data_IF_534644972377
#
_entry.id   IF_534644972377
#
_cell.length_a   1.000
_cell.length_b   1.000
_cell.length_c   1.000
_cell.angle_alpha   90.00
_cell.angle_beta   90.00
_cell.angle_gamma   90.00
#
_symmetry.space_group_name_H-M   'P 1'
#
loop_
_entity.id
_entity.type
_entity.pdbx_description
1 polymer ?
#
# COMPACT_ATOMS: atom_id res chain seq x y z
N UNK A 1 16.44 3.21 18.76
CA UNK A 1 16.91 1.74 16.94
C UNK A 1 15.64 0.89 17.34
N UNK A 2 15.59 0.48 16.13
CA UNK A 2 15.22 -0.59 15.54
C UNK A 2 16.21 -1.64 15.80
N UNK A 3 16.34 -2.80 16.29
CA UNK A 3 17.29 -3.92 15.76
C UNK A 3 16.37 -5.35 15.52
N UNK A 4 17.10 -6.30 14.74
CA UNK A 4 16.31 -7.43 14.50
C UNK A 4 15.38 -7.23 13.95
N UNK A 5 15.21 -6.40 12.55
CA UNK A 5 14.17 -6.15 12.06
C UNK A 5 13.87 -7.24 10.77
N UNK A 6 12.56 -8.45 10.59
CA UNK A 6 11.90 -9.05 9.56
C UNK A 6 11.11 -8.89 9.71
N UNK A 7 10.09 -9.49 8.23
CA UNK A 7 9.16 -9.55 8.27
C UNK A 7 8.62 -10.69 8.65
N UNK A 8 7.17 -11.22 9.65
CA UNK A 8 6.55 -12.55 9.17
C UNK A 8 5.11 -12.33 8.98
N UNK A 9 5.27 -12.79 7.56
CA UNK A 9 4.08 -12.94 6.89
C UNK A 9 3.52 -11.42 6.50
N UNK A 10 4.82 -10.45 6.07
CA UNK A 10 4.58 -9.04 5.57
C UNK A 10 4.43 -8.53 6.82
N UNK A 11 4.27 -8.78 8.23
CA UNK A 11 4.21 -7.71 9.39
C UNK A 11 5.41 -8.08 9.79
N UNK A 12 5.97 -6.24 10.51
CA UNK A 12 7.20 -6.32 11.03
C UNK A 12 7.27 -6.63 12.36
N UNK A 13 7.90 -7.32 12.59
CA UNK A 13 8.80 -8.06 13.69
C UNK A 13 9.94 -7.02 14.23
N UNK A 14 10.27 -6.49 15.23
CA UNK A 14 11.41 -6.30 15.89
C UNK A 14 11.62 -6.00 16.86
N UNK A 15 12.99 -5.83 17.25
CA UNK A 15 13.64 -4.92 18.96
C UNK A 15 13.28 -3.47 18.85
N UNK A 16 12.49 -2.86 19.45
CA UNK A 16 12.87 -1.17 20.03
C UNK A 16 14.16 -1.26 20.78
N UNK A 17 14.85 -0.21 21.20
CA UNK A 17 15.90 -0.23 21.66
C UNK A 17 15.98 1.45 22.30
N UNK A 18 16.29 1.53 23.59
CA UNK A 18 16.53 3.03 23.83
C UNK A 18 17.53 2.67 25.59
N UNK A 19 18.42 3.15 25.62
CA UNK A 19 19.25 2.89 26.52
C UNK A 19 19.45 1.79 27.04
N UNK A 20 19.07 1.29 28.35
CA UNK A 20 19.09 -0.45 28.20
C UNK A 20 17.69 -0.95 27.92
N UNK A 21 16.89 -0.37 28.11
CA UNK A 21 15.69 -1.12 27.38
C UNK A 21 15.51 -1.56 26.17
N UNK A 22 15.42 -3.20 26.02
CA UNK A 22 15.03 -3.52 24.80
C UNK A 22 13.50 -4.13 24.94
N UNK A 23 12.55 -3.69 24.03
CA UNK A 23 11.10 -4.58 23.82
C UNK A 23 11.01 -4.92 22.46
N UNK A 24 10.64 -6.11 22.65
CA UNK A 24 10.16 -7.13 21.27
C UNK A 24 8.30 -6.06 20.82
N UNK A 25 8.40 -5.88 19.71
CA UNK A 25 7.54 -5.46 18.94
C UNK A 25 7.26 -6.55 17.66
N UNK A 26 5.78 -6.87 17.63
CA UNK A 26 5.17 -7.19 16.28
C UNK A 26 3.57 -6.17 16.09
N UNK A 27 4.08 -5.90 14.93
CA UNK A 27 3.05 -5.02 14.23
C UNK A 27 1.79 -5.60 13.41
N UNK A 28 0.53 -5.09 13.72
CA UNK A 28 -0.58 -5.69 13.03
C UNK A 28 -0.88 -4.73 11.90
N UNK A 29 -0.09 -3.98 11.41
CA UNK A 29 0.32 -3.69 9.61
C UNK A 29 1.20 -3.53 9.48
N UNK A 30 0.81 -4.09 8.08
CA UNK A 30 2.38 -4.59 7.37
C UNK A 30 3.07 -3.27 6.31
N UNK A 31 4.28 -3.98 5.78
CA UNK A 31 5.29 -3.75 5.11
C UNK A 31 6.26 -2.56 6.11
N UNK A 32 7.77 -3.25 5.82
CA UNK A 32 8.87 -2.20 6.57
C UNK A 32 8.77 -0.98 7.29
N UNK A 33 8.32 -0.11 6.57
CA UNK A 33 8.15 1.21 6.47
C UNK A 33 7.34 1.83 7.94
N UNK A 34 6.33 0.81 7.97
CA UNK A 34 5.77 1.10 9.25
C UNK A 34 6.33 0.53 11.16
N UNK A 35 7.81 0.34 10.18
CA UNK A 35 8.40 0.41 11.60
C UNK A 35 9.21 1.45 12.43
N UNK A 36 9.44 2.51 11.12
CA UNK A 36 10.01 4.22 11.45
C UNK A 36 8.65 4.88 12.30
N UNK A 37 7.37 4.46 11.71
CA UNK A 37 5.95 5.24 12.41
C UNK A 37 5.96 4.37 13.74
N UNK A 38 6.28 3.51 13.98
CA UNK A 38 6.42 2.53 15.33
C UNK A 38 7.10 3.38 16.17
N UNK A 39 8.36 3.43 16.08
CA UNK A 39 10.20 3.59 16.47
C UNK A 39 9.15 5.19 16.68
N UNK A 40 8.81 6.08 16.03
CA UNK A 40 8.46 7.75 16.14
C UNK A 40 7.21 7.74 17.11
N UNK A 41 6.41 6.74 17.70
CA UNK A 41 5.22 6.45 18.54
C UNK A 41 5.98 6.43 19.55
N UNK A 42 6.49 5.35 19.62
CA UNK A 42 7.47 5.08 20.64
C UNK A 42 8.48 6.12 21.15
N UNK A 43 8.96 6.78 20.53
CA UNK A 43 9.76 7.92 21.05
C UNK A 43 9.01 9.45 21.67
N UNK A 44 7.78 9.28 21.18
CA UNK A 44 6.81 9.80 21.66
C UNK A 44 6.20 9.55 23.35
N UNK A 45 5.78 8.41 23.17
CA UNK A 45 5.28 7.49 24.30
C UNK A 45 6.64 7.60 25.83
N UNK A 46 7.91 7.60 25.30
CA UNK A 46 9.10 7.69 26.23
C UNK A 46 9.29 9.11 26.53
N UNK A 47 9.09 10.18 25.58
CA UNK A 47 8.98 11.57 26.15
C UNK A 47 8.11 12.00 27.11
N UNK A 48 6.79 11.19 26.78
CA UNK A 48 5.64 11.50 28.08
C UNK A 48 5.85 10.29 29.56
N UNK A 49 6.78 9.99 29.53
CA UNK A 49 7.39 9.33 30.47
C UNK A 49 6.64 7.87 30.47
N UNK A 50 5.91 7.57 29.43
CA UNK A 50 5.20 5.93 29.21
C UNK A 50 6.18 5.18 29.47
N UNK A 51 5.82 3.39 29.62
CA UNK A 51 6.72 2.66 29.65
C UNK A 51 6.89 1.74 28.42
N UNK A 52 8.07 1.84 28.05
CA UNK A 52 8.03 1.21 26.20
C UNK A 52 7.58 -0.24 26.32
N UNK A 53 7.07 -0.35 27.60
CA UNK A 53 6.50 -2.20 27.38
C UNK A 53 4.95 -1.85 27.14
N UNK A 54 4.43 -0.96 27.23
CA UNK A 54 3.03 -0.57 27.62
C UNK A 54 2.83 -0.22 26.43
N UNK A 55 3.78 0.66 25.90
CA UNK A 55 3.72 1.37 23.98
C UNK A 55 4.17 0.37 23.19
N UNK A 56 4.71 -0.57 23.44
CA UNK A 56 5.05 -1.63 22.51
C UNK A 56 3.98 -2.53 22.28
N UNK A 57 3.34 -2.88 23.61
CA UNK A 57 1.77 -3.49 23.55
C UNK A 57 0.74 -2.46 23.18
N UNK A 58 0.57 -1.95 23.22
CA UNK A 58 -0.37 -0.91 22.24
C UNK A 58 -0.14 -0.60 20.98
N UNK A 59 1.34 -0.77 20.43
CA UNK A 59 1.56 -0.56 19.23
C UNK A 59 1.12 -2.41 18.38
N UNK A 60 1.09 -2.78 18.93
CA UNK A 60 0.95 -4.00 18.14
C UNK A 60 -0.56 -5.27 18.80
N UNK A 61 -1.31 -4.01 18.83
CA UNK A 61 -2.84 -3.90 19.00
C UNK A 61 -3.48 -3.03 17.83
N UNK A 62 -2.77 -2.51 17.62
CA UNK A 62 -3.01 -1.00 16.64
C UNK A 62 -3.33 -2.18 14.92
N UNK A 63 -4.70 -1.63 14.32
CA UNK A 63 -5.11 -2.43 13.14
C UNK A 63 -4.92 -1.40 12.00
N UNK A 64 -4.73 -0.25 12.03
CA UNK A 64 -4.71 0.75 11.21
C UNK A 64 -5.60 1.24 11.03
N UNK A 65 -5.66 2.80 10.28
CA UNK A 65 -7.05 3.44 9.56
C UNK A 65 -7.46 3.26 8.44
N UNK A 66 -8.91 3.27 7.96
CA UNK A 66 -9.33 3.39 6.86
C UNK A 66 -8.91 3.51 6.11
N UNK A 67 -8.90 2.77 4.74
CA UNK A 67 -8.12 3.47 3.71
C UNK A 67 -6.17 3.54 3.61
N UNK A 68 -5.85 2.88 4.92
CA UNK A 68 -4.55 3.35 4.77
C UNK A 68 -4.18 1.54 5.40
N UNK A 69 -3.83 0.85 3.91
CA UNK A 69 -2.76 -0.50 4.03
C UNK A 69 -3.97 -1.48 4.76
N UNK A 70 -5.09 -1.54 5.05
CA UNK A 70 -6.03 -2.16 5.31
C UNK A 70 -6.48 -3.30 4.06
N UNK A 71 -6.43 -4.91 4.74
CA UNK A 71 -6.24 -5.82 4.16
C UNK A 71 -7.66 -6.41 4.64
N UNK A 72 -8.48 -7.13 3.38
CA UNK A 72 -9.16 -7.80 3.80
C UNK A 72 -9.25 -8.80 2.19
N UNK A 73 -10.81 -9.76 2.97
CA UNK A 73 -10.71 -11.03 1.66
C UNK A 73 -12.10 -11.00 1.42
N UNK A 74 -12.69 -11.00 0.22
CA UNK A 74 -14.06 -10.54 -0.49
C UNK A 74 -14.14 -11.50 -1.41
N UNK A 75 -14.85 -12.49 -1.30
CA UNK A 75 -15.25 -14.11 -2.87
C UNK A 75 -14.01 -13.94 -3.00
N UNK A 76 -13.17 -14.67 -2.14
CA UNK A 76 -11.92 -15.41 -2.56
C UNK A 76 -10.88 -14.43 -2.92
N UNK A 77 -11.24 -13.29 -2.78
CA UNK A 77 -10.50 -11.93 -3.38
C UNK A 77 -9.49 -11.11 -2.23
N UNK A 78 -8.43 -11.04 -2.10
CA UNK A 78 -7.43 -10.74 -1.34
C UNK A 78 -7.50 -8.75 -1.69
N UNK A 79 -7.95 -7.64 -0.77
CA UNK A 79 -8.24 -6.45 -1.16
C UNK A 79 -7.05 -5.96 -0.30
N UNK A 80 -6.24 -4.49 -0.95
CA UNK A 80 -5.32 -3.67 0.14
C UNK A 80 -6.06 -2.57 0.22
N UNK A 81 -6.86 -2.01 0.41
CA UNK A 81 -7.50 -0.56 0.55
C UNK A 81 -6.18 0.17 1.06
N UNK A 82 -5.38 1.09 0.59
CA UNK A 82 -4.60 2.19 1.07
C UNK A 82 -4.77 3.76 -0.12
N UNK A 83 -6.70 3.32 -0.28
CA UNK A 83 -7.01 4.53 -0.91
C UNK A 83 -6.93 6.15 -0.35
N UNK A 84 -6.61 6.13 0.83
CA UNK A 84 -6.78 7.59 1.35
C UNK A 84 -5.83 8.72 1.17
N UNK A 85 -4.60 7.96 0.44
CA UNK A 85 -4.00 9.02 -0.05
C UNK A 85 -2.68 8.39 -0.99
N UNK A 86 -1.83 9.01 -1.44
CA UNK A 86 -0.54 8.65 -2.28
C UNK A 86 0.73 9.70 -2.11
N UNK A 87 1.91 9.20 -2.04
CA UNK A 87 3.10 9.84 -2.53
C UNK A 87 3.76 8.95 -2.96
N UNK A 88 5.19 9.33 -3.87
CA UNK A 88 6.18 8.50 -4.55
C UNK A 88 6.22 7.21 -3.61
N UNK A 89 6.81 7.36 -2.35
CA UNK A 89 7.50 6.55 -1.50
C UNK A 89 6.52 5.91 -1.09
N UNK A 90 5.02 6.14 -0.43
CA UNK A 90 4.05 5.42 -0.29
C UNK A 90 3.35 4.73 -1.03
N UNK A 91 3.73 4.90 -2.53
CA UNK A 91 3.23 4.15 -3.52
C UNK A 91 4.24 3.20 -3.42
N UNK A 92 5.31 2.74 -3.37
CA UNK A 92 6.38 2.49 -3.90
C UNK A 92 6.09 1.13 -2.43
N UNK A 93 5.69 2.04 -1.16
CA UNK A 93 5.30 0.77 -0.24
C UNK A 93 4.71 0.01 -0.30
N UNK A 94 2.97 0.24 -0.90
CA UNK A 94 2.06 -0.69 -1.12
C UNK A 94 2.15 -1.31 -2.03
N UNK A 95 3.22 -1.20 -3.27
CA UNK A 95 3.75 -1.85 -4.13
C UNK A 95 4.28 -3.46 -3.82
N UNK A 96 5.72 -2.82 -2.98
CA UNK A 96 6.08 -3.75 -1.71
C UNK A 96 4.83 -4.93 -1.16
N UNK A 97 4.32 -3.99 -0.16
CA UNK A 97 3.27 -4.83 0.14
C UNK A 97 2.29 -5.95 -0.76
N UNK A 98 1.53 -5.46 -1.53
CA UNK A 98 0.98 -6.10 -2.71
C UNK A 98 2.12 -7.68 -3.11
N UNK A 99 3.27 -7.19 -3.25
CA UNK A 99 4.17 -8.18 -3.99
C UNK A 99 4.14 -9.36 -2.34
N UNK A 100 4.39 -9.14 -0.93
CA UNK A 100 4.75 -9.59 -0.05
C UNK A 100 3.24 -10.44 0.32
N UNK A 101 1.80 -10.19 -0.19
CA UNK A 101 0.73 -10.78 0.34
C UNK A 101 0.84 -11.65 -0.53
N UNK A 102 -0.14 -13.13 -0.21
CA UNK A 102 0.20 -14.02 -1.04
C UNK A 102 -1.40 -13.72 -1.68
N UNK A 103 -1.52 -14.55 -3.04
CA UNK A 103 -2.37 -14.33 -4.21
C UNK A 103 -1.64 -15.01 -5.68
N UNK A 104 -2.28 -15.07 -6.20
CA UNK A 104 -2.25 -15.99 -7.58
C UNK A 104 -2.34 -15.22 -8.94
N UNK A 105 -2.83 -13.46 -8.83
CA UNK A 105 -2.45 -12.47 -9.18
C UNK A 105 -2.35 -11.61 -8.55
N UNK A 106 -1.69 -10.79 -9.13
CA UNK A 106 -1.11 -9.04 -8.48
C UNK A 106 -1.67 -7.95 -9.60
N UNK A 107 -2.80 -7.39 -8.61
CA UNK A 107 -3.31 -6.39 -9.57
C UNK A 107 -3.02 -5.01 -8.73
N UNK A 108 -2.90 -3.88 -9.45
CA UNK A 108 -2.62 -2.57 -8.88
C UNK A 108 -3.63 -1.90 -9.75
N UNK A 109 -4.75 -1.05 -8.67
CA UNK A 109 -5.85 0.61 -8.98
C UNK A 109 -4.35 1.23 -8.63
N UNK A 110 -4.10 2.28 -9.31
CA UNK A 110 -3.30 3.45 -9.03
C UNK A 110 -3.76 4.35 -9.65
N UNK A 111 -4.05 5.85 -9.19
CA UNK A 111 -4.40 6.76 -9.34
C UNK A 111 -3.26 7.63 -9.25
N UNK A 112 -3.52 8.76 -9.48
CA UNK A 112 -2.84 10.35 -9.45
C UNK A 112 -2.89 10.80 -7.86
N UNK A 113 -1.19 10.78 -8.06
CA UNK A 113 -0.32 11.59 -6.75
C UNK A 113 -0.40 13.25 -6.90
N UNK A 114 -1.77 14.10 -6.28
CA UNK A 114 -1.51 14.58 -6.19
C UNK A 114 -0.54 15.65 -5.11
N UNK A 115 -0.45 17.21 -5.24
CA UNK A 115 0.64 17.96 -4.24
C UNK A 115 1.72 17.72 -4.71
N UNK A 116 2.39 17.17 -5.53
CA UNK A 116 4.26 16.66 -5.75
C UNK A 116 4.67 18.05 -6.46
N UNK A 117 4.28 18.99 -6.70
CA UNK A 117 4.40 20.10 -6.82
C UNK A 117 4.88 20.52 -8.51
N UNK A 118 6.38 20.88 -8.80
CA UNK A 118 6.45 20.69 -10.50
C UNK A 118 7.37 19.49 -11.21
N UNK A 119 7.54 18.50 -10.03
CA UNK A 119 8.21 17.19 -10.77
C UNK A 119 7.03 16.25 -10.90
N UNK A 120 5.73 16.22 -11.01
CA UNK A 120 4.93 15.77 -10.46
C UNK A 120 4.59 14.50 -11.59
N UNK A 121 4.79 14.88 -12.55
CA UNK A 121 4.50 13.74 -14.30
C UNK A 121 6.33 12.89 -13.17
N UNK A 122 7.43 13.65 -13.33
CA UNK A 122 8.67 12.66 -13.36
C UNK A 122 7.92 11.32 -12.12
N UNK A 123 7.61 11.96 -10.85
CA UNK A 123 7.60 11.29 -10.09
C UNK A 123 6.41 9.96 -10.39
N UNK A 124 5.55 9.96 -10.69
CA UNK A 124 4.59 8.55 -11.73
C UNK A 124 5.22 8.34 -12.63
N UNK A 125 5.47 8.69 -13.46
CA UNK A 125 7.09 8.22 -14.01
C UNK A 125 8.12 7.07 -13.63
N UNK A 126 8.65 7.51 -12.44
CA UNK A 126 9.42 6.87 -11.71
C UNK A 126 8.77 5.30 -10.93
N UNK A 127 7.22 5.46 -10.71
CA UNK A 127 6.62 4.20 -10.62
C UNK A 127 6.20 3.26 -11.33
N UNK A 128 6.21 4.10 -12.63
CA UNK A 128 5.88 2.87 -14.01
C UNK A 128 7.68 2.12 -13.93
N UNK A 129 8.54 3.28 -13.75
CA UNK A 129 9.93 2.21 -14.20
C UNK A 129 10.28 1.39 -12.58
N UNK A 130 9.56 1.43 -11.36
CA UNK A 130 9.80 0.81 -10.15
C UNK A 130 8.75 -0.69 -10.61
N UNK A 131 7.84 -0.59 -11.12
CA UNK A 131 6.65 -2.04 -11.75
C UNK A 131 7.87 -2.31 -12.81
N UNK A 132 8.68 -1.41 -13.50
CA UNK A 132 9.39 -2.55 -14.11
C UNK A 132 10.42 -3.39 -14.19
N UNK A 133 10.79 -3.07 -12.45
CA UNK A 133 11.44 -4.14 -11.59
C UNK A 133 10.99 -4.77 -10.60
N UNK A 134 9.73 -4.62 -10.74
CA UNK A 134 8.82 -5.50 -9.85
C UNK A 134 7.43 -5.87 -10.60
N UNK A 135 7.33 -6.73 -11.15
CA UNK A 135 6.16 -7.00 -12.41
C UNK A 135 5.12 -7.65 -11.42
N UNK A 136 3.70 -6.68 -11.82
CA UNK A 136 2.07 -7.42 -11.51
C UNK A 136 1.60 -8.09 -12.30
N UNK A 137 0.62 -8.57 -12.28
CA UNK A 137 -0.36 -9.55 -13.64
C UNK A 137 -1.11 -7.90 -14.48
N UNK A 138 -1.66 -6.90 -13.92
CA UNK A 138 -2.18 -5.99 -14.41
C UNK A 138 -2.10 -4.52 -13.41
N UNK A 139 -2.35 -3.53 -14.33
CA UNK A 139 -1.92 -2.17 -13.62
C UNK A 139 -3.33 -1.75 -14.34
N UNK A 140 -4.42 -1.19 -13.21
CA UNK A 140 -5.44 0.11 -13.88
C UNK A 140 -5.05 1.26 -13.49
N UNK A 141 -4.74 2.28 -14.17
CA UNK A 141 -4.07 3.71 -14.10
C UNK A 141 -5.86 4.74 -14.40
N UNK A 142 -5.63 5.17 -13.28
CA UNK A 142 -7.06 6.16 -13.21
C UNK A 142 -6.50 7.55 -13.21
N UNK A 143 -6.53 8.47 -13.68
CA UNK A 143 -6.40 10.10 -14.34
C UNK A 143 -5.29 10.55 -15.37
N UNK A 144 -5.00 11.25 -15.31
CA UNK A 144 -4.17 12.24 -16.47
C UNK A 144 -2.89 11.85 -16.06
N UNK A 145 -2.77 12.13 -14.53
CA UNK A 145 -0.74 12.15 -14.27
C UNK A 145 -1.02 10.57 -13.83
N UNK A 146 -1.62 9.64 -13.64
CA UNK A 146 -1.66 8.48 -13.93
C UNK A 146 -1.10 7.61 -14.99
N UNK A 147 -1.10 8.24 -16.09
CA UNK A 147 -0.84 7.86 -17.53
C UNK A 147 0.54 7.88 -17.67
N UNK A 148 1.21 9.02 -16.62
CA UNK A 148 2.99 9.17 -16.63
C UNK A 148 3.35 8.07 -16.22
N UNK A 149 2.73 7.34 -15.20
CA UNK A 149 2.84 5.89 -14.60
C UNK A 149 3.09 4.87 -16.01
N UNK A 150 2.19 4.39 -16.84
CA UNK A 150 2.14 4.13 -17.73
C UNK A 150 3.02 4.30 -18.60
N UNK A 151 3.75 5.52 -19.15
CA UNK A 151 4.55 6.05 -19.76
C UNK A 151 6.17 5.53 -19.15
N UNK A 152 5.89 5.74 -17.70
CA UNK A 152 7.58 4.97 -17.42
C UNK A 152 7.89 3.25 -17.08
N UNK A 153 6.23 2.79 -17.31
CA UNK A 153 6.35 1.58 -17.26
C UNK A 153 6.66 0.78 -18.72
N UNK A 154 6.16 2.07 -19.58
CA UNK A 154 6.72 1.49 -21.31
C UNK A 154 7.81 1.38 -21.48
N UNK A 155 8.77 2.76 -20.93
CA UNK A 155 10.02 3.32 -21.42
C UNK A 155 11.21 2.31 -20.56
N UNK A 156 10.87 1.44 -19.30
CA UNK A 156 11.80 0.48 -18.67
C UNK A 156 11.13 -0.66 -19.22
N UNK A 157 10.24 -0.95 -20.94
CA UNK A 157 9.98 -1.72 -21.03
C UNK A 157 8.95 -2.93 -20.05
N UNK A 158 8.51 -2.84 -19.08
CA UNK A 158 7.87 -3.62 -18.38
C UNK A 158 7.23 -5.07 -19.11
N UNK A 159 7.54 -6.07 -18.56
CA UNK A 159 6.24 -6.96 -18.58
C UNK A 159 4.96 -6.72 -18.20
N UNK A 160 4.47 -6.09 -17.58
CA UNK A 160 3.41 -5.78 -16.54
C UNK A 160 2.33 -5.21 -17.64
N UNK A 161 1.34 -5.87 -17.96
CA UNK A 161 0.43 -5.14 -18.80
C UNK A 161 -0.42 -3.49 -17.87
N UNK A 162 -0.74 -2.86 -18.27
CA UNK A 162 -1.69 -1.70 -17.85
C UNK A 162 -2.67 -1.35 -18.63
N UNK A 163 -3.47 -0.68 -18.09
CA UNK A 163 -4.50 0.03 -18.97
C UNK A 163 -4.45 1.22 -18.27
N UNK A 164 -5.27 3.00 -19.39
CA UNK A 164 -5.63 3.72 -18.65
C UNK A 164 -6.82 3.77 -18.95
N UNK A 165 -7.37 4.36 -17.70
CA UNK A 165 -8.93 4.64 -17.46
C UNK A 165 -9.16 5.70 -16.89
N UNK A 166 -10.84 5.79 -17.49
CA UNK A 166 -11.07 8.00 -17.53
C UNK A 166 -11.84 8.06 -16.06
N UNK A 167 -12.46 6.63 -15.69
CA UNK A 167 -13.34 7.16 -14.32
C UNK A 167 -13.24 5.87 -13.48
N UNK A 168 -14.11 6.10 -12.31
CA UNK A 168 -14.38 4.91 -11.37
C UNK A 168 -14.85 3.93 -11.68
N UNK A 169 -15.89 4.20 -12.53
CA UNK A 169 -16.86 3.50 -13.31
C UNK A 169 -16.21 2.09 -14.44
N UNK A 170 -15.32 2.65 -14.79
CA UNK A 170 -14.53 2.18 -15.87
C UNK A 170 -13.62 1.19 -15.06
N UNK A 171 -12.87 1.40 -14.07
CA UNK A 171 -12.68 0.47 -13.02
C UNK A 171 -13.15 -0.52 -12.48
N UNK A 172 -14.69 0.14 -12.00
CA UNK A 172 -15.37 -0.85 -11.17
C UNK A 172 -15.59 -2.05 -12.44
N UNK A 173 -16.25 -1.35 -13.49
CA UNK A 173 -16.72 -2.44 -14.66
C UNK A 173 -15.42 -3.41 -14.69
N UNK A 174 -14.41 -2.77 -15.11
CA UNK A 174 -12.84 -3.63 -15.33
C UNK A 174 -12.37 -5.09 -14.35
N UNK A 175 -13.19 -4.52 -12.80
CA UNK A 175 -13.01 -5.39 -11.69
C UNK A 175 -14.30 -6.65 -11.84
N UNK A 176 -14.92 -6.32 -12.26
CA UNK A 176 -16.43 -7.19 -11.90
C UNK A 176 -16.19 -8.03 -13.37
N UNK A 177 -15.87 -7.59 -14.64
CA UNK A 177 -15.84 -8.19 -15.26
C UNK A 177 -13.94 -9.79 -15.30
N UNK A 178 -12.91 -9.00 -14.63
CA UNK A 178 -11.90 -9.35 -14.55
C UNK A 178 -11.32 -10.10 -13.42
N UNK A 179 -12.18 -9.32 -12.39
CA UNK A 179 -11.33 -10.54 -10.92
C UNK A 179 -11.89 -11.75 -10.76
N UNK A 180 -10.97 -12.77 -10.44
CA UNK A 180 -11.40 -14.07 -9.68
C UNK A 180 -10.78 -14.70 -8.59
N UNK A 181 -11.53 -15.50 -8.14
CA UNK A 181 -10.69 -15.66 -6.97
C UNK A 181 -9.09 -16.16 -6.48
N UNK A 182 -8.65 -16.00 -5.67
CA UNK A 182 -6.84 -16.17 -5.77
C UNK A 182 -6.55 -14.61 -5.71
N UNK A 183 -7.26 -13.69 -6.52
CA UNK A 183 -6.46 -12.43 -6.85
C UNK A 183 -6.24 -11.58 -5.55
N UNK A 184 -4.99 -10.63 -5.51
CA UNK A 184 -4.83 -9.97 -4.56
C UNK A 184 -4.54 -8.32 -5.38
N UNK A 185 -5.55 -7.57 -5.06
CA UNK A 185 -5.60 -6.18 -5.92
C UNK A 185 -5.31 -4.84 -4.58
N UNK A 186 -4.20 -4.23 -5.28
CA UNK A 186 -3.90 -2.89 -4.67
C UNK A 186 -4.82 -1.90 -4.76
N UNK A 187 -5.39 -0.78 -4.22
CA UNK A 187 -6.30 0.48 -4.28
C UNK A 187 -5.40 1.89 -3.66
N UNK A 188 -4.83 2.14 -4.46
CA UNK A 188 -3.81 3.40 -4.42
C UNK A 188 -3.83 4.99 -4.99
N UNK A 189 -4.33 5.76 -4.50
CA UNK A 189 -4.18 6.91 -4.87
C UNK A 189 -4.43 8.40 -3.66
N UNK A 190 -4.25 9.59 -4.76
CA UNK A 190 -4.88 10.39 -3.90
C UNK A 190 -5.89 10.34 -3.27
N UNK A 191 -6.66 11.13 -2.43
CA UNK A 191 -8.23 11.20 -1.55
C UNK A 191 -8.90 11.64 -2.61
N UNK A 192 -8.78 12.51 -3.17
CA UNK A 192 -9.48 13.25 -4.10
C UNK A 192 -9.94 12.06 -5.72
N UNK A 193 -9.17 11.27 -5.72
CA UNK A 193 -9.24 10.26 -6.94
C UNK A 193 -10.98 9.28 -6.32
N UNK A 194 -10.66 9.45 -4.91
CA UNK A 194 -12.07 8.52 -4.41
C UNK A 194 -11.83 6.89 -4.89
N UNK A 195 -10.69 6.53 -4.68
CA UNK A 195 -10.56 4.83 -4.85
C UNK A 195 -11.67 4.22 -3.59
N UNK A 196 -11.55 4.76 -2.93
CA UNK A 196 -12.41 4.05 -1.67
C UNK A 196 -13.78 3.52 -2.08
N UNK A 197 -14.30 4.23 -3.49
CA UNK A 197 -16.00 3.89 -3.94
C UNK A 197 -15.58 2.62 -4.89
N UNK A 198 -14.61 2.64 -5.96
CA UNK A 198 -14.35 1.17 -6.34
C UNK A 198 -14.11 0.07 -4.98
N UNK A 199 -13.17 0.59 -4.11
CA UNK A 199 -13.08 -0.57 -3.13
C UNK A 199 -14.66 -0.50 -2.18
N UNK A 200 -15.24 -0.27 -2.21
CA UNK A 200 -17.01 -0.56 -1.66
C UNK A 200 -17.75 -0.92 -2.63
N UNK A 201 -17.62 -0.83 -3.86
CA UNK A 201 -18.18 -1.49 -4.69
C UNK A 201 -18.08 -2.79 -4.92
N UNK A 202 -16.74 -3.79 -4.65
CA UNK A 202 -16.40 -4.53 -4.84
C UNK A 202 -16.57 -5.24 -3.72
N UNK A 203 -16.77 -4.94 -2.18
CA UNK A 203 -17.34 -5.42 -1.33
C UNK A 203 -18.80 -5.48 -1.46
N UNK A 204 -19.47 -4.82 -1.82
CA UNK A 204 -20.94 -4.73 -2.91
C UNK A 204 -21.30 -5.89 -3.21
N UNK A 205 -20.59 -5.87 -4.29
CA UNK A 205 -20.58 -7.12 -5.32
C UNK A 205 -19.95 -8.45 -5.24
N UNK A 206 -19.28 -8.27 -4.47
CA UNK A 206 -18.50 -9.86 -3.86
C UNK A 206 -19.17 -10.32 -2.55
N UNK A 207 -20.05 -10.25 -1.66
CA UNK A 207 -20.11 -10.28 -0.27
C UNK A 207 -21.44 -11.51 -0.03
#
# INVERSE_FOLDING_TARGET
RAEDLHLEEGYPVFTAVHGDCRVRVRLKVMGSHMVSNAMAALAVADTYGLSMEKAALALGQFKGYKGRQQIFEWGGVTVIDDSYNASPVSMKAGLEVLDSVKGERKIAVLADMKELGPDTERFHAEIGAYIGEHPLDMVLLLGELAACIGSGMDAARAATPHIEIDSLAQAEKWLDENIREGDCILFKGSNSMKLSEAVKHLKETRS
#
